data_IF_682950561588
#
_entry.id   IF_682950561588
#
_cell.length_a   1.000
_cell.length_b   1.000
_cell.length_c   1.000
_cell.angle_alpha   90.00
_cell.angle_beta   90.00
_cell.angle_gamma   90.00
#
_symmetry.space_group_name_H-M   'P 1'
#
loop_
_entity.id
_entity.type
_entity.pdbx_description
1 polymer ?
#
# COMPACT_ATOMS: atom_id res chain seq x y z
N UNK A 1 28.54 0.02 -32.35
CA UNK A 1 27.43 -1.60 -31.66
C UNK A 1 26.41 -0.41 -31.37
N UNK A 2 25.33 -0.96 -32.03
CA UNK A 2 23.98 -0.74 -31.51
C UNK A 2 23.93 -1.66 -30.36
N UNK A 3 23.16 -0.74 -29.01
CA UNK A 3 22.71 -1.43 -27.83
C UNK A 3 21.38 -1.83 -28.22
N UNK A 4 21.17 -2.85 -27.54
CA UNK A 4 19.97 -3.54 -28.19
C UNK A 4 19.23 -2.94 -26.79
N UNK A 5 17.73 -2.36 -27.01
CA UNK A 5 16.91 -1.85 -25.65
C UNK A 5 17.17 -3.01 -24.77
N UNK A 6 16.73 -2.69 -23.48
CA UNK A 6 17.03 -3.71 -22.78
C UNK A 6 15.28 -4.45 -22.78
N UNK A 7 14.35 -3.77 -23.14
CA UNK A 7 13.11 -4.11 -23.57
C UNK A 7 12.75 -4.99 -24.58
N UNK A 8 13.85 -5.20 -25.40
CA UNK A 8 14.17 -6.53 -26.52
C UNK A 8 15.12 -7.64 -26.36
N UNK A 9 15.59 -7.81 -25.26
CA UNK A 9 16.54 -8.94 -24.77
C UNK A 9 15.37 -9.65 -24.10
N UNK A 10 15.88 -11.15 -23.87
CA UNK A 10 15.38 -12.24 -23.39
C UNK A 10 15.04 -12.68 -22.08
N UNK A 11 14.15 -13.50 -22.03
CA UNK A 11 14.00 -13.35 -20.33
C UNK A 11 15.45 -13.46 -19.59
N UNK A 12 16.52 -14.49 -19.80
CA UNK A 12 17.70 -14.77 -19.02
C UNK A 12 18.43 -13.92 -19.11
N UNK A 13 17.96 -12.55 -20.25
CA UNK A 13 19.88 -11.72 -20.15
C UNK A 13 19.48 -10.42 -19.60
N UNK A 14 17.91 -10.26 -19.30
CA UNK A 14 16.98 -9.11 -18.58
C UNK A 14 17.16 -9.28 -16.82
N UNK A 15 16.59 -10.40 -17.10
CA UNK A 15 17.17 -10.74 -15.31
C UNK A 15 18.10 -10.73 -14.68
N UNK A 16 19.29 -10.97 -15.47
CA UNK A 16 20.92 -10.35 -15.25
C UNK A 16 21.21 -8.98 -15.02
N UNK A 17 19.73 -7.63 -15.21
CA UNK A 17 20.40 -6.67 -15.54
C UNK A 17 19.85 -6.08 -14.03
N UNK A 18 20.55 -5.12 -13.69
CA UNK A 18 20.51 -4.10 -12.45
C UNK A 18 19.33 -3.41 -12.75
N UNK A 19 18.29 -3.08 -11.99
CA UNK A 19 17.16 -2.81 -12.52
C UNK A 19 17.55 -0.80 -12.14
N UNK A 20 18.33 -0.52 -11.59
CA UNK A 20 19.03 1.17 -11.64
C UNK A 20 19.28 1.06 -12.97
N UNK A 21 19.57 0.19 -13.73
CA UNK A 21 20.26 0.22 -15.53
C UNK A 21 19.19 0.26 -16.55
N UNK A 22 17.65 0.44 -16.07
CA UNK A 22 16.92 0.07 -16.85
C UNK A 22 16.44 1.66 -17.19
N UNK A 23 16.21 2.37 -16.37
CA UNK A 23 15.74 4.19 -16.04
C UNK A 23 14.79 3.98 -16.35
N UNK A 24 13.94 3.51 -15.24
CA UNK A 24 12.51 3.38 -15.05
C UNK A 24 11.76 4.41 -14.39
N UNK A 25 11.00 4.95 -14.38
CA UNK A 25 10.41 5.84 -13.72
C UNK A 25 8.54 6.14 -13.48
N UNK A 26 8.36 6.61 -12.93
CA UNK A 26 6.77 6.72 -12.36
C UNK A 26 5.93 8.08 -13.65
N UNK A 27 7.06 8.89 -13.65
CA UNK A 27 6.60 9.93 -14.32
C UNK A 27 6.01 10.24 -16.04
N UNK A 28 6.56 8.94 -16.68
CA UNK A 28 6.44 8.87 -18.28
C UNK A 28 5.31 7.85 -18.23
N UNK A 29 4.57 6.64 -17.08
CA UNK A 29 4.17 6.10 -17.66
C UNK A 29 2.13 6.17 -17.05
N UNK A 30 1.54 5.63 -17.64
CA UNK A 30 0.14 5.63 -16.77
C UNK A 30 0.01 5.92 -15.57
N UNK A 31 0.86 5.03 -14.51
CA UNK A 31 0.53 4.95 -13.17
C UNK A 31 0.45 6.52 -12.12
N UNK A 32 0.87 7.50 -13.28
CA UNK A 32 1.17 8.88 -12.69
C UNK A 32 0.01 9.33 -12.48
N UNK A 33 -1.03 8.68 -13.27
CA UNK A 33 -2.03 9.24 -13.22
C UNK A 33 -2.81 8.71 -11.68
N UNK A 34 -2.77 7.34 -11.58
CA UNK A 34 -2.89 6.75 -9.97
C UNK A 34 -2.32 7.20 -8.78
N UNK A 35 -1.15 7.46 -9.00
CA UNK A 35 -0.41 8.37 -8.14
C UNK A 35 -1.04 9.45 -8.29
N UNK A 36 -1.24 10.45 -8.67
CA UNK A 36 -2.33 11.40 -8.56
C UNK A 36 -3.69 11.38 -8.01
N UNK A 37 -4.60 9.89 -8.48
CA UNK A 37 -5.72 9.74 -7.79
C UNK A 37 -5.74 10.08 -6.50
N UNK A 38 -4.43 9.39 -5.83
CA UNK A 38 -4.17 8.99 -4.35
C UNK A 38 -3.93 10.24 -3.59
N UNK A 39 -3.36 11.33 -4.65
CA UNK A 39 -2.91 12.89 -3.81
C UNK A 39 -4.08 13.74 -3.91
N UNK A 40 -5.39 13.04 -5.00
CA UNK A 40 -6.35 14.04 -4.71
C UNK A 40 -6.90 13.33 -4.14
N UNK A 41 -7.29 12.22 -3.62
CA UNK A 41 -8.30 11.51 -2.55
C UNK A 41 -7.36 12.06 -1.09
N UNK A 42 -6.24 11.85 -0.52
CA UNK A 42 -5.85 12.56 0.26
C UNK A 42 -5.96 14.38 0.54
N UNK A 43 -6.05 14.66 -0.62
CA UNK A 43 -6.29 16.56 -0.50
C UNK A 43 -8.15 16.55 -0.55
N UNK A 44 -8.96 15.62 -0.91
CA UNK A 44 -10.10 16.02 -0.86
C UNK A 44 -10.52 15.72 1.01
N UNK A 45 -9.88 14.78 1.57
CA UNK A 45 -9.52 14.67 2.95
C UNK A 45 -9.24 15.93 4.22
N UNK A 46 -8.67 16.87 3.23
CA UNK A 46 -8.24 18.26 3.84
C UNK A 46 -6.45 17.47 4.51
N UNK A 47 -6.21 16.27 3.99
CA UNK A 47 -4.66 16.21 4.70
C UNK A 47 -3.37 17.09 3.30
N UNK A 48 -2.15 17.57 3.82
CA UNK A 48 -1.54 18.34 3.46
C UNK A 48 -0.12 17.66 3.46
N UNK A 49 -0.03 16.12 3.70
CA UNK A 49 0.90 15.57 3.23
C UNK A 49 0.42 14.22 2.26
N UNK A 50 0.94 14.82 1.06
CA UNK A 50 1.35 13.54 0.31
C UNK A 50 2.74 12.76 0.02
N UNK A 51 2.87 11.32 0.42
CA UNK A 51 4.02 10.81 0.19
C UNK A 51 4.12 10.90 -1.39
N UNK A 52 6.11 11.00 -0.81
CA UNK A 52 6.85 11.01 -2.38
C UNK A 52 6.71 9.09 -3.40
N UNK A 53 5.94 9.52 -4.52
CA UNK A 53 6.47 7.93 -4.85
C UNK A 53 7.47 8.02 -5.95
N UNK A 54 8.09 6.33 -5.71
CA UNK A 54 9.33 6.02 -6.36
C UNK A 54 9.52 4.59 -7.08
N UNK A 55 10.11 4.40 -7.61
CA UNK A 55 10.13 2.89 -8.02
C UNK A 55 10.82 2.45 -7.03
N UNK A 56 10.34 1.43 -6.77
CA UNK A 56 10.94 -0.08 -5.46
C UNK A 56 11.11 -1.22 -6.61
N UNK A 57 11.04 -2.53 -5.80
CA UNK A 57 11.29 -4.15 -6.09
C UNK A 57 10.06 -4.10 -6.11
N UNK A 58 9.28 -3.64 -4.51
CA UNK A 58 8.15 -4.13 -4.08
C UNK A 58 7.35 -3.22 -3.53
N UNK A 59 5.80 -3.31 -3.52
CA UNK A 59 5.20 -2.52 -2.69
C UNK A 59 5.88 -2.43 -1.18
N UNK A 60 6.02 -1.45 -1.08
CA UNK A 60 6.94 -0.68 0.55
C UNK A 60 6.40 0.64 0.69
N UNK A 61 6.71 0.78 2.28
CA UNK A 61 7.34 2.36 2.73
C UNK A 61 8.20 1.78 3.84
N UNK A 62 9.74 2.17 3.54
CA UNK A 62 10.41 1.67 4.45
C UNK A 62 10.65 2.48 5.72
N UNK A 63 10.99 1.66 6.72
CA UNK A 63 10.65 1.99 7.90
C UNK A 63 11.61 3.56 8.39
N UNK A 64 10.82 4.25 8.45
CA UNK A 64 10.86 6.09 8.93
C UNK A 64 11.23 6.99 7.81
N UNK A 65 11.04 6.17 6.81
CA UNK A 65 10.69 7.43 5.63
C UNK A 65 9.09 7.02 5.50
N UNK A 66 8.93 8.35 5.31
CA UNK A 66 7.85 8.68 5.06
C UNK A 66 6.97 8.70 2.95
N UNK A 67 7.68 7.63 2.29
CA UNK A 67 7.43 7.64 1.02
C UNK A 67 6.92 6.19 0.44
N UNK A 68 6.69 6.36 -0.62
CA UNK A 68 5.80 4.86 -1.28
C UNK A 68 6.80 4.30 -2.61
N UNK A 69 7.27 2.76 -2.37
CA UNK A 69 7.87 2.12 -3.44
C UNK A 69 7.09 1.47 -3.88
N UNK A 70 6.96 2.22 -5.48
CA UNK A 70 6.01 1.18 -6.63
C UNK A 70 6.95 0.56 -7.60
N UNK A 71 6.51 -1.14 -7.54
CA UNK A 71 7.73 -1.89 -7.99
C UNK A 71 7.44 -1.81 -9.78
N UNK A 72 8.58 -1.74 -9.62
CA UNK A 72 9.18 -1.69 -11.09
C UNK A 72 9.05 -2.22 -11.99
N UNK A 73 8.30 -3.76 -11.78
CA UNK A 73 7.79 -4.37 -12.81
C UNK A 73 6.19 -3.76 -13.61
N UNK A 74 5.64 -2.67 -12.80
CA UNK A 74 4.32 -1.94 -13.07
C UNK A 74 4.80 -0.94 -14.39
N UNK A 75 6.15 -0.43 -14.13
CA UNK A 75 6.20 1.01 -15.19
C UNK A 75 6.63 0.85 -15.92
N UNK A 76 6.43 -0.49 -16.95
CA UNK A 76 6.91 -0.85 -18.35
C UNK A 76 6.38 -2.18 -18.55
N UNK A 77 5.58 -2.70 -19.74
CA UNK A 77 4.51 -3.77 -20.55
C UNK A 77 5.80 -4.83 -20.62
N UNK A 78 6.88 -4.83 -20.91
CA UNK A 78 8.12 -5.45 -20.92
C UNK A 78 8.41 -6.38 -19.65
N UNK A 79 8.45 -5.60 -18.35
CA UNK A 79 8.49 -6.41 -17.17
C UNK A 79 7.43 -6.55 -16.90
N UNK A 80 6.33 -6.28 -16.95
CA UNK A 80 4.78 -7.25 -16.50
C UNK A 80 4.91 -8.43 -17.21
N UNK A 81 5.18 -8.98 -18.65
CA UNK A 81 4.80 -9.76 -18.84
C UNK A 81 6.00 -10.73 -18.04
N UNK A 82 7.39 -9.83 -18.08
CA UNK A 82 8.27 -10.97 -17.16
C UNK A 82 7.70 -11.38 -15.76
N UNK A 83 7.20 -10.54 -14.91
CA UNK A 83 7.12 -10.97 -13.42
C UNK A 83 5.47 -12.05 -13.68
N UNK A 84 4.62 -11.52 -14.83
CA UNK A 84 3.57 -12.57 -14.60
C UNK A 84 3.65 -13.67 -14.94
N UNK A 85 4.94 -14.03 -15.98
CA UNK A 85 5.67 -15.33 -16.51
C UNK A 85 6.55 -16.33 -15.32
N UNK A 86 7.41 -15.35 -14.10
CA UNK A 86 7.67 -15.94 -13.28
C UNK A 86 7.11 -16.12 -11.60
N UNK A 87 6.25 -15.21 -11.96
CA UNK A 87 5.19 -14.88 -10.33
C UNK A 87 3.59 -15.55 -10.60
N UNK A 88 3.45 -16.04 -11.81
CA UNK A 88 1.96 -16.48 -11.97
C UNK A 88 1.10 -14.93 -11.93
N UNK A 89 1.39 -13.92 -11.31
CA UNK A 89 0.80 -12.59 -11.77
C UNK A 89 1.44 -11.80 -11.18
N UNK A 90 0.84 -9.84 -11.54
CA UNK A 90 1.58 -8.71 -11.73
C UNK A 90 0.84 -8.25 -10.50
N UNK A 91 0.99 -7.86 -8.89
CA UNK A 91 0.34 -7.26 -8.01
C UNK A 91 0.63 -5.99 -8.42
N UNK A 92 -0.69 -5.23 -8.41
CA UNK A 92 -1.21 -3.98 -8.93
C UNK A 92 -1.10 -3.71 -9.95
N UNK A 93 -1.93 -4.82 -11.22
CA UNK A 93 -1.97 -4.79 -12.81
C UNK A 93 -2.94 -4.08 -12.83
N UNK A 94 -3.89 -4.12 -12.19
CA UNK A 94 -5.41 -3.49 -12.32
C UNK A 94 -5.73 -2.29 -11.74
N UNK A 95 -5.99 -1.02 -12.19
CA UNK A 95 -5.77 0.50 -11.46
C UNK A 95 -6.50 0.28 -10.31
N UNK A 96 -7.52 -0.54 -10.17
CA UNK A 96 -8.54 -0.71 -8.84
C UNK A 96 -7.92 -1.57 -7.53
N UNK A 97 -6.96 -2.83 -7.69
CA UNK A 97 -5.93 -3.04 -7.14
C UNK A 97 -4.62 -2.54 -6.72
N UNK A 98 -4.68 -1.74 -7.56
CA UNK A 98 -3.07 -0.61 -7.15
C UNK A 98 -3.78 0.12 -6.12
N UNK A 99 -4.62 1.10 -6.83
CA UNK A 99 -5.55 1.98 -5.51
C UNK A 99 -5.31 1.28 -4.40
N UNK A 100 -5.82 -0.02 -4.25
CA UNK A 100 -6.30 -0.58 -2.61
C UNK A 100 -4.68 -0.46 -2.48
N UNK A 101 -3.65 -0.80 -3.09
CA UNK A 101 -2.08 -0.89 -2.51
C UNK A 101 -1.51 0.51 -2.24
N UNK A 102 -1.93 1.52 -3.01
CA UNK A 102 -1.25 2.78 -2.75
C UNK A 102 -2.33 3.24 -1.63
N UNK A 103 -3.46 3.30 -1.26
CA UNK A 103 -4.01 3.28 0.24
C UNK A 103 -3.46 2.88 1.59
N UNK A 104 -3.06 1.66 1.30
CA UNK A 104 -2.41 0.97 2.18
C UNK A 104 -0.92 1.44 2.35
N UNK A 105 -0.17 1.59 1.68
CA UNK A 105 0.92 2.21 1.58
C UNK A 105 0.69 3.78 2.13
N UNK A 106 -0.12 4.29 1.57
CA UNK A 106 -0.26 5.83 2.44
C UNK A 106 -0.23 6.02 4.09
N UNK A 107 -0.85 4.51 4.18
CA UNK A 107 -1.41 4.48 5.70
C UNK A 107 -0.16 4.67 6.05
N UNK A 108 1.02 3.23 5.66
CA UNK A 108 2.31 3.37 6.65
C UNK A 108 3.52 4.53 6.43
N UNK A 109 3.29 5.43 5.30
CA UNK A 109 3.86 6.56 5.19
C UNK A 109 3.18 7.70 6.41
N UNK A 110 2.15 7.96 6.76
CA UNK A 110 1.23 8.62 7.36
C UNK A 110 1.61 8.17 8.87
N UNK A 111 1.72 6.64 9.28
CA UNK A 111 2.28 6.30 10.46
C UNK A 111 3.58 6.65 10.93
N UNK A 112 4.53 6.76 9.56
CA UNK A 112 6.23 7.26 9.85
C UNK A 112 5.80 8.68 10.11
N UNK A 113 5.98 9.24 8.96
CA UNK A 113 5.57 10.77 9.07
C UNK A 113 5.15 11.47 10.48
N UNK A 114 3.85 10.87 10.90
CA UNK A 114 3.17 11.71 11.97
C UNK A 114 3.71 11.04 13.48
N UNK A 115 4.41 9.66 13.42
CA UNK A 115 4.81 9.08 14.43
C UNK A 115 3.49 8.32 15.29
N UNK A 116 2.54 8.08 14.86
CA UNK A 116 1.18 7.74 14.94
C UNK A 116 0.82 6.41 16.24
N UNK A 117 2.38 5.15 15.59
CA UNK A 117 2.53 4.42 16.24
C UNK A 117 2.52 4.33 18.30
N UNK A 118 2.94 5.93 18.25
CA UNK A 118 3.61 6.06 19.95
C UNK A 118 2.71 6.96 20.47
N UNK A 119 1.60 6.93 19.77
CA UNK A 119 0.22 7.69 20.47
C UNK A 119 -0.65 6.83 21.31
N UNK A 120 -0.85 7.18 22.76
CA UNK A 120 -1.60 5.94 23.05
C UNK A 120 -2.68 5.84 23.09
N UNK A 121 -4.04 6.82 22.33
CA UNK A 121 -4.56 5.87 22.07
C UNK A 121 -5.12 5.13 20.87
N UNK A 122 -3.85 5.35 19.70
CA UNK A 122 -3.30 4.34 18.73
C UNK A 122 -2.97 2.79 19.34
N UNK A 123 -2.22 2.89 20.41
CA UNK A 123 -2.00 1.91 20.69
C UNK A 123 -2.87 0.62 21.37
N UNK A 124 -4.25 1.46 21.96
CA UNK A 124 -5.18 1.02 22.62
C UNK A 124 -6.29 0.57 21.37
N UNK A 125 -6.42 0.95 20.22
CA UNK A 125 -6.78 0.72 19.44
C UNK A 125 -6.58 -0.59 18.23
N UNK A 126 -5.55 -0.28 17.67
CA UNK A 126 -4.73 -1.02 17.31
C UNK A 126 -3.61 -2.18 17.91
N UNK A 127 -3.04 -2.05 18.92
CA UNK A 127 -2.47 -2.55 19.97
C UNK A 127 -1.18 -1.89 19.63
N UNK A 128 0.26 -2.91 20.47
CA UNK A 128 1.71 -2.14 19.97
C UNK A 128 2.36 -3.13 18.97
N UNK A 129 2.85 -2.11 18.55
CA UNK A 129 3.58 -2.73 17.37
C UNK A 129 5.42 -3.36 17.72
N UNK A 130 5.25 -3.89 18.42
CA UNK A 130 6.21 -4.54 18.95
C UNK A 130 6.85 -6.05 18.12
N UNK A 131 7.83 -6.15 17.68
CA UNK A 131 8.16 -7.52 17.10
C UNK A 131 7.85 -8.78 18.41
N UNK A 132 8.30 -8.67 19.53
CA UNK A 132 8.54 -9.39 20.50
C UNK A 132 7.18 -10.22 20.35
N UNK A 133 5.79 -9.73 20.32
CA UNK A 133 4.62 -10.48 20.22
C UNK A 133 4.16 -10.73 18.83
N UNK A 134 4.98 -10.26 17.96
CA UNK A 134 4.38 -10.41 16.71
C UNK A 134 4.38 -12.12 15.94
N UNK A 135 3.78 -12.87 15.67
CA UNK A 135 3.65 -14.11 15.66
C UNK A 135 4.71 -14.24 14.01
N UNK A 136 5.33 -14.97 13.74
CA UNK A 136 6.09 -15.53 12.07
C UNK A 136 4.73 -15.70 11.61
N UNK A 137 4.28 -16.74 11.85
CA UNK A 137 3.02 -16.57 10.88
C UNK A 137 1.65 -16.35 11.94
N UNK A 138 0.61 -15.55 10.63
CA UNK A 138 -0.63 -15.28 11.86
C UNK A 138 -1.64 -16.42 10.77
N UNK A 139 -2.83 -16.54 11.81
CA UNK A 139 -3.81 -17.33 11.35
C UNK A 139 -5.30 -16.41 11.63
N UNK A 140 -5.82 -16.01 10.44
CA UNK A 140 -6.25 -15.12 10.51
C UNK A 140 -8.15 -16.11 10.56
N UNK A 141 -8.99 -15.02 11.68
CA UNK A 141 -10.40 -15.64 12.09
C UNK A 141 -11.31 -15.03 10.79
N UNK A 142 -11.51 -16.18 9.83
CA UNK A 142 -12.31 -15.27 8.81
C UNK A 142 -14.23 -14.82 9.34
N UNK A 143 -14.39 -15.05 10.10
CA UNK A 143 -15.85 -13.92 10.56
C UNK A 143 -15.21 -13.12 11.66
N UNK A 144 -14.18 -12.57 11.87
CA UNK A 144 -14.10 -11.38 13.39
C UNK A 144 -14.42 -10.16 12.33
N UNK A 145 -15.45 -9.86 13.18
CA UNK A 145 -15.93 -8.56 12.73
C UNK A 145 -15.11 -7.09 13.54
N UNK A 146 -14.05 -7.36 13.87
CA UNK A 146 -12.88 -6.76 14.45
C UNK A 146 -11.85 -6.05 13.82
N UNK A 147 -11.87 -6.79 12.44
CA UNK A 147 -11.37 -6.01 11.12
C UNK A 147 -11.83 -5.74 9.61
N UNK A 148 -11.30 -4.36 9.68
CA UNK A 148 -11.92 -4.37 8.31
C UNK A 148 -11.25 -5.53 6.97
N UNK A 149 -11.78 -5.45 5.77
CA UNK A 149 -11.36 -6.26 4.98
C UNK A 149 -11.61 -5.32 3.56
N UNK A 150 -9.61 -5.52 3.30
CA UNK A 150 -9.56 -4.23 2.03
C UNK A 150 -8.00 -4.64 0.85
N UNK A 151 -7.53 -5.71 1.82
CA UNK A 151 -6.67 -6.70 0.98
C UNK A 151 -6.99 -8.29 1.21
N UNK A 152 -6.40 -8.92 0.63
CA UNK A 152 -7.13 -10.51 0.30
C UNK A 152 -6.55 -10.88 1.52
N UNK A 153 -6.74 -11.93 1.84
CA UNK A 153 -5.82 -13.26 3.20
C UNK A 153 -6.20 -12.45 4.43
N UNK A 154 -6.98 -11.48 4.95
CA UNK A 154 -7.64 -11.14 6.27
C UNK A 154 -6.22 -10.22 6.45
N UNK A 155 -5.57 -9.77 5.77
CA UNK A 155 -4.35 -8.84 5.97
C UNK A 155 -4.09 -8.13 7.11
N UNK A 156 -5.24 -7.26 7.04
CA UNK A 156 -5.52 -6.68 8.59
C UNK A 156 -5.11 -7.74 9.94
N UNK A 157 -5.71 -9.27 10.02
CA UNK A 157 -4.91 -9.28 11.31
C UNK A 157 -3.75 -9.81 11.75
N UNK A 158 -3.06 -9.47 10.61
CA UNK A 158 -1.63 -9.80 10.40
C UNK A 158 -0.54 -9.24 11.55
N UNK A 159 -1.30 -7.74 11.49
CA UNK A 159 -0.23 -6.97 12.58
C UNK A 159 -0.91 -5.72 13.05
N UNK A 160 -0.51 -5.09 13.65
CA UNK A 160 -0.92 -3.99 14.55
C UNK A 160 -1.12 -3.25 13.42
N UNK A 161 -0.28 -2.40 12.72
CA UNK A 161 0.84 -1.71 11.56
C UNK A 161 -0.76 -2.64 10.38
N UNK A 162 -0.78 -3.19 9.87
CA UNK A 162 -1.17 -4.09 8.60
C UNK A 162 -3.13 -3.49 9.23
N UNK A 163 -3.54 -3.93 10.29
CA UNK A 163 -4.92 -3.25 10.41
C UNK A 163 -4.86 -2.00 10.41
N UNK A 164 -4.01 -0.79 10.95
CA UNK A 164 -4.21 0.83 10.72
C UNK A 164 -4.04 0.58 9.08
N UNK A 165 -2.78 -0.13 8.34
CA UNK A 165 -3.40 0.10 6.91
C UNK A 165 -4.32 0.05 6.54
N UNK A 166 -4.79 -1.26 6.75
CA UNK A 166 -6.12 -1.44 5.86
C UNK A 166 -7.32 -0.40 6.38
N UNK A 167 -7.25 -0.65 7.23
CA UNK A 167 -8.38 0.43 8.31
C UNK A 167 -8.44 1.58 7.46
N UNK A 168 -7.20 2.50 7.31
CA UNK A 168 -6.98 3.89 6.80
C UNK A 168 -7.41 3.73 5.37
N UNK A 169 -7.02 2.87 4.63
CA UNK A 169 -7.39 2.23 3.27
C UNK A 169 -8.78 2.41 2.68
N UNK A 170 -9.68 2.13 4.08
CA UNK A 170 -11.24 2.05 3.86
C UNK A 170 -11.88 3.29 3.32
N UNK A 171 -11.66 3.87 4.90
CA UNK A 171 -11.35 5.18 5.36
C UNK A 171 -11.23 6.55 4.18
N UNK A 172 -10.46 5.98 3.57
CA UNK A 172 -9.77 6.82 2.16
C UNK A 172 -10.40 6.23 1.29
N UNK A 173 -11.15 5.49 0.85
CA UNK A 173 -11.64 5.03 -0.12
C UNK A 173 -13.03 6.33 -0.58
N UNK A 174 -12.84 6.84 -1.88
CA UNK A 174 -13.81 7.58 -2.26
C UNK A 174 -15.31 6.68 -2.35
N UNK A 175 -16.58 7.58 -1.89
CA UNK A 175 -17.60 6.90 -2.05
C UNK A 175 -18.19 6.01 -1.40
N UNK A 176 -17.20 5.49 -0.53
CA UNK A 176 -17.75 3.95 0.23
C UNK A 176 -18.27 4.43 1.53
N UNK A 177 -19.58 4.38 1.85
CA UNK A 177 -19.86 4.84 2.94
C UNK A 177 -19.46 4.00 4.50
N UNK A 178 -18.35 3.93 4.66
CA UNK A 178 -17.77 2.59 6.00
C UNK A 178 -18.75 2.92 6.86
N UNK A 179 -19.45 3.87 7.42
CA UNK A 179 -20.10 3.87 8.28
C UNK A 179 -21.43 2.38 8.23
N UNK A 180 -22.07 3.07 7.24
CA UNK A 180 -22.98 1.58 7.18
C UNK A 180 -22.32 0.60 6.78
N UNK A 181 -21.27 0.01 6.02
CA UNK A 181 -20.85 -1.20 5.64
C UNK A 181 -20.22 -2.01 6.77
N UNK A 182 -19.47 -0.79 7.87
CA UNK A 182 -19.09 -1.92 8.83
C UNK A 182 -19.60 -1.44 10.17
N UNK A 183 -21.31 -1.42 9.99
CA UNK A 183 -22.39 -0.96 11.06
C UNK A 183 -22.56 -2.31 12.12
N UNK A 184 -22.39 -1.94 13.79
CA UNK A 184 -22.50 -3.10 14.23
C UNK A 184 -20.69 -4.20 14.55
N UNK A 185 -20.31 -3.45 13.47
CA UNK A 185 -18.72 -4.29 14.05
C UNK A 185 -17.64 -3.63 14.72
N UNK A 186 -16.78 -4.31 15.27
CA UNK A 186 -16.00 -3.78 15.64
C UNK A 186 -14.89 -3.02 15.57
N UNK A 187 -14.76 -2.87 14.54
CA UNK A 187 -13.80 -2.51 13.20
C UNK A 187 -14.23 -0.93 13.21
N UNK A 188 -15.56 -0.52 13.23
CA UNK A 188 -15.98 0.42 13.08
C UNK A 188 -15.60 1.42 13.85
N UNK A 189 -15.15 1.31 15.33
CA UNK A 189 -14.34 2.23 16.24
C UNK A 189 -12.86 2.14 15.97
N UNK A 190 -11.93 1.51 15.01
CA UNK A 190 -11.03 1.92 14.35
C UNK A 190 -11.49 2.92 13.12
N UNK A 191 -12.47 2.91 12.78
CA UNK A 191 -12.48 3.75 11.15
C UNK A 191 -12.81 5.49 11.57
N UNK A 192 -13.71 5.62 12.82
CA UNK A 192 -14.44 6.39 13.48
C UNK A 192 -12.64 7.14 13.96
N UNK A 193 -11.89 6.37 14.92
CA UNK A 193 -10.51 6.73 15.19
C UNK A 193 -9.74 7.08 14.06
N UNK A 194 -9.39 6.82 12.99
CA UNK A 194 -8.66 7.32 12.10
C UNK A 194 -9.71 8.65 11.61
N UNK A 195 -10.98 8.48 11.37
CA UNK A 195 -11.42 10.04 10.96
C UNK A 195 -11.30 10.95 11.94
N UNK A 196 -11.41 11.02 13.20
CA UNK A 196 -11.01 11.85 14.53
C UNK A 196 -9.06 12.12 14.16
N UNK A 197 -8.55 10.84 14.22
CA UNK A 197 -6.91 11.24 14.01
C UNK A 197 -6.62 12.13 12.76
N UNK A 198 -7.13 11.72 11.73
CA UNK A 198 -6.92 12.61 10.51
C UNK A 198 -7.29 14.13 10.13
N UNK A 199 -8.52 14.43 10.68
CA UNK A 199 -9.24 15.28 10.85
C UNK A 199 -8.59 16.58 11.98
N UNK A 200 -7.89 16.00 12.71
CA UNK A 200 -7.25 17.10 13.67
C UNK A 200 -6.10 17.63 13.57
#
# INVERSE_FOLDING_TARGET
MEITPWADLSDEVLLEKKISLLGLNLTDTPLKALVQQLYDELSAKGLVFHPPCHVGDEWFVPVGIPAIFVPFFLTHERLRKLEKTMMLEVEGENPEWFMRLMRHEAAHAFAYAYQLTKKRKWQRIFGRTSADTTPEFYRPRPYSRSFVVHLDDWYAQSHPDEDFAETFAVWLTPGLDWRTRFKGWRALEKLEYVEELMGS
#
